data_IF_279386502252
#
_entry.id   IF_279386502252
#
_cell.length_a   1.000
_cell.length_b   1.000
_cell.length_c   1.000
_cell.angle_alpha   90.00
_cell.angle_beta   90.00
_cell.angle_gamma   90.00
#
_symmetry.space_group_name_H-M   'P 1'
#
loop_
_entity.id
_entity.type
_entity.pdbx_description
1 polymer ?
#
# COMPACT_ATOMS: atom_id res chain seq x y z
N UNK A 1 22.75 -6.67 6.68
CA UNK A 1 23.09 -7.93 4.94
C UNK A 1 22.27 -8.55 5.05
N UNK A 2 21.45 -8.68 3.89
CA UNK A 2 20.12 -9.61 3.96
C UNK A 2 20.63 -10.45 2.97
N UNK A 3 20.94 -11.49 3.41
CA UNK A 3 21.42 -12.81 2.98
C UNK A 3 21.09 -13.85 3.53
N UNK A 4 19.90 -14.64 3.29
CA UNK A 4 19.69 -15.83 3.28
C UNK A 4 18.68 -16.85 2.82
N UNK A 5 19.10 -17.02 1.65
CA UNK A 5 18.18 -18.24 0.75
C UNK A 5 19.01 -19.23 -0.04
N UNK A 6 19.35 -20.20 0.22
CA UNK A 6 20.35 -21.19 -0.14
C UNK A 6 19.02 -22.05 -0.61
N UNK A 7 18.20 -21.68 -1.87
CA UNK A 7 17.57 -21.92 -2.90
C UNK A 7 17.87 -21.65 -4.42
N UNK A 8 17.74 -21.97 -5.12
CA UNK A 8 17.47 -21.84 -6.69
C UNK A 8 16.83 -21.47 -7.27
N UNK A 9 15.99 -20.36 -7.72
CA UNK A 9 14.91 -19.83 -8.19
C UNK A 9 14.66 -18.81 -7.59
N UNK A 10 13.05 -18.61 -7.05
CA UNK A 10 12.37 -17.70 -6.60
C UNK A 10 11.11 -18.27 -5.69
N UNK A 11 10.83 -17.24 -4.74
CA UNK A 11 9.16 -16.72 -4.01
C UNK A 11 8.48 -16.17 -4.59
N UNK A 12 7.26 -16.30 -5.18
CA UNK A 12 6.55 -15.27 -5.37
C UNK A 12 5.77 -15.14 -4.57
N UNK A 13 5.06 -13.75 -4.26
CA UNK A 13 3.74 -13.66 -3.60
C UNK A 13 3.10 -13.07 -4.74
N UNK A 14 1.65 -12.92 -4.62
CA UNK A 14 0.53 -12.40 -4.78
C UNK A 14 -0.53 -12.05 -4.41
N UNK A 15 -1.63 -11.09 -4.32
CA UNK A 15 -2.84 -11.25 -4.19
C UNK A 15 -3.81 -11.59 -5.25
N UNK A 16 -5.27 -12.05 -5.30
CA UNK A 16 -5.84 -12.59 -6.60
C UNK A 16 -6.83 -11.57 -6.00
N UNK A 17 -7.96 -11.43 -7.78
CA UNK A 17 -9.19 -10.88 -7.60
C UNK A 17 -10.20 -10.75 -6.35
N UNK A 18 -9.96 -11.96 -5.66
CA UNK A 18 -10.79 -12.43 -4.48
C UNK A 18 -10.10 -12.35 -3.16
N UNK A 19 -9.09 -11.63 -3.01
CA UNK A 19 -8.83 -10.78 -1.96
C UNK A 19 -7.51 -12.13 -1.32
N UNK A 20 -7.48 -12.59 -1.73
CA UNK A 20 -6.73 -14.12 -1.34
C UNK A 20 -5.23 -13.52 -1.59
N UNK A 21 -4.00 -13.88 -0.53
CA UNK A 21 -2.92 -13.99 -0.63
C UNK A 21 -2.32 -15.28 -1.00
N UNK A 22 -1.31 -15.64 -2.11
CA UNK A 22 -1.08 -16.71 -2.19
C UNK A 22 0.59 -16.90 -2.15
N UNK A 23 1.18 -17.74 -1.70
CA UNK A 23 2.68 -18.06 -1.98
C UNK A 23 3.25 -18.79 -2.91
N UNK A 24 3.62 -18.72 -3.91
CA UNK A 24 4.09 -19.76 -5.27
C UNK A 24 5.47 -19.88 -5.00
N UNK A 25 5.72 -20.92 -4.53
CA UNK A 25 7.28 -21.72 -4.75
C UNK A 25 7.66 -21.87 -6.16
N UNK A 26 8.83 -21.25 -6.75
CA UNK A 26 9.45 -21.88 -7.78
C UNK A 26 10.71 -21.65 -7.21
N UNK A 27 11.31 -22.50 -6.18
CA UNK A 27 12.33 -22.91 -5.90
C UNK A 27 13.10 -24.02 -5.69
N UNK A 28 13.91 -24.66 -5.49
CA UNK A 28 14.85 -25.86 -5.19
C UNK A 28 16.17 -25.73 -4.56
N UNK A 29 16.30 -26.92 -3.86
CA UNK A 29 17.22 -26.92 -2.90
C UNK A 29 19.08 -27.21 -3.58
N UNK A 30 18.72 -27.95 -5.00
CA UNK A 30 19.66 -28.27 -5.30
C UNK A 30 19.70 -27.78 -7.04
N UNK A 31 20.57 -27.66 -7.62
CA UNK A 31 20.55 -27.27 -9.17
C UNK A 31 20.50 -29.03 -9.73
N UNK A 32 21.15 -30.01 -9.42
CA UNK A 32 20.88 -31.26 -10.02
C UNK A 32 19.43 -32.14 -9.53
N UNK A 33 19.45 -31.09 -8.75
CA UNK A 33 17.23 -32.19 -8.81
C UNK A 33 16.22 -31.70 -9.99
N UNK A 34 15.56 -32.36 -10.09
CA UNK A 34 14.53 -32.30 -10.85
C UNK A 34 13.45 -31.22 -10.65
N UNK A 35 12.57 -30.64 -11.35
CA UNK A 35 11.95 -29.30 -11.01
C UNK A 35 10.60 -30.02 -10.52
N UNK A 36 10.99 -31.15 -10.18
CA UNK A 36 9.21 -31.67 -9.44
C UNK A 36 8.67 -31.19 -8.66
N UNK A 37 9.59 -30.39 -7.38
CA UNK A 37 8.85 -29.58 -5.85
C UNK A 37 8.59 -28.57 -6.36
N UNK A 38 9.26 -27.60 -7.65
CA UNK A 38 8.75 -26.71 -7.67
C UNK A 38 7.49 -26.31 -8.13
N UNK A 39 6.68 -25.03 -8.05
CA UNK A 39 5.18 -24.79 -8.69
C UNK A 39 4.41 -25.20 -7.40
N UNK A 40 5.03 -25.23 -6.39
CA UNK A 40 3.77 -25.29 -5.11
C UNK A 40 3.29 -24.25 -4.78
N UNK A 41 1.95 -24.07 -5.01
CA UNK A 41 0.83 -22.93 -4.58
C UNK A 41 -0.06 -23.17 -3.40
N UNK A 42 0.61 -22.14 -2.02
CA UNK A 42 0.00 -22.26 -0.98
C UNK A 42 -1.06 -20.85 -0.61
N UNK A 43 -1.99 -21.00 -0.13
CA UNK A 43 -2.94 -19.41 0.22
C UNK A 43 -2.02 -19.55 1.66
N UNK A 44 -1.32 -18.54 2.02
CA UNK A 44 -1.37 -17.45 3.09
C UNK A 44 -2.50 -16.98 3.70
N UNK A 45 -2.90 -16.29 3.42
CA UNK A 45 -4.06 -15.27 3.71
C UNK A 45 -5.33 -14.73 2.94
N UNK A 46 -6.57 -14.92 3.30
CA UNK A 46 -7.79 -14.34 2.78
C UNK A 46 -8.53 -12.83 3.28
N UNK A 47 -8.63 -12.26 2.59
CA UNK A 47 -9.29 -10.97 2.71
C UNK A 47 -10.67 -11.23 3.34
N UNK A 48 -11.22 -12.27 3.03
CA UNK A 48 -12.90 -12.47 3.29
C UNK A 48 -13.35 -11.63 2.40
N UNK A 49 -13.21 -11.56 1.27
CA UNK A 49 -13.83 -10.63 -0.10
C UNK A 49 -14.90 -11.42 -0.35
N UNK A 50 -16.32 -10.81 -0.59
CA UNK A 50 -17.84 -11.22 -1.28
C UNK A 50 -17.89 -10.25 -2.12
N UNK A 51 -18.60 -9.94 -2.77
CA UNK A 51 -19.35 -9.24 -3.99
C UNK A 51 -20.25 -8.18 -3.20
N UNK A 52 -20.28 -8.21 -2.23
CA UNK A 52 -21.17 -7.03 -1.41
C UNK A 52 -20.02 -6.59 -0.36
N UNK A 53 -18.96 -7.07 0.04
CA UNK A 53 -17.76 -6.05 0.84
C UNK A 53 -16.77 -5.29 0.11
N UNK A 54 -16.72 -5.82 -1.29
CA UNK A 54 -15.97 -5.61 -2.35
C UNK A 54 -13.77 -5.71 -2.00
N UNK A 55 -14.19 -6.53 -0.90
CA UNK A 55 -12.39 -6.76 -0.67
C UNK A 55 -11.67 -7.68 -2.01
N UNK A 56 -11.87 -6.90 -2.85
CA UNK A 56 -11.21 -7.17 -4.07
C UNK A 56 -9.60 -7.49 -4.04
N UNK A 57 -8.67 -8.41 -4.08
CA UNK A 57 -7.25 -8.19 -4.33
C UNK A 57 -7.12 -7.11 -5.73
N UNK A 58 -7.40 -6.16 -6.36
CA UNK A 58 -7.10 -5.54 -7.29
C UNK A 58 -5.24 -4.73 -7.45
N UNK A 59 -5.02 -4.12 -6.09
CA UNK A 59 -3.69 -3.90 -6.26
C UNK A 59 -2.64 -4.72 -6.07
N UNK A 60 -1.68 -4.51 -6.28
CA UNK A 60 -0.47 -4.76 -6.12
C UNK A 60 0.16 -4.69 -4.94
N UNK A 61 0.75 -5.68 -4.53
CA UNK A 61 1.53 -5.22 -3.01
C UNK A 61 3.02 -5.00 -3.18
N UNK A 62 3.55 -4.49 -2.21
CA UNK A 62 4.69 -4.40 -1.51
C UNK A 62 5.46 -5.25 -1.07
N UNK A 63 6.44 -5.84 -1.31
CA UNK A 63 6.61 -7.13 -0.43
C UNK A 63 8.55 -6.34 0.13
N UNK A 64 8.84 -7.23 1.38
CA UNK A 64 9.85 -6.47 1.77
C UNK A 64 10.48 -7.94 3.06
N UNK A 65 11.82 -7.56 3.20
CA UNK A 65 12.03 -8.33 4.41
C UNK A 65 12.11 -7.55 5.34
N UNK A 66 11.78 -8.06 6.76
CA UNK A 66 12.09 -7.51 8.07
C UNK A 66 13.05 -7.93 8.96
N UNK A 67 13.95 -7.44 9.34
CA UNK A 67 14.97 -8.43 10.33
C UNK A 67 13.75 -7.99 11.81
N UNK A 68 13.90 -8.84 12.46
CA UNK A 68 12.90 -9.53 13.67
C UNK A 68 13.82 -9.96 14.64
N UNK A 69 13.90 -9.22 15.82
CA UNK A 69 14.37 -9.72 17.25
C UNK A 69 13.07 -10.75 18.11
N UNK A 70 12.65 -10.78 17.55
CA UNK A 70 10.89 -12.08 17.77
C UNK A 70 10.00 -11.85 16.89
N UNK A 71 9.95 -13.31 16.97
CA UNK A 71 11.12 -14.61 16.66
C UNK A 71 12.52 -13.75 15.65
N UNK A 72 13.51 -14.45 16.42
CA UNK A 72 14.77 -13.94 15.47
C UNK A 72 14.83 -14.28 14.38
N UNK A 73 15.01 -13.81 13.29
CA UNK A 73 15.37 -13.70 11.80
C UNK A 73 14.86 -12.52 10.85
N UNK A 74 15.12 -13.26 9.93
CA UNK A 74 14.71 -12.13 8.95
C UNK A 74 13.40 -12.83 8.22
N UNK A 75 12.51 -12.06 8.25
CA UNK A 75 11.05 -12.29 7.78
C UNK A 75 10.67 -11.88 7.04
N UNK A 76 9.92 -12.40 5.72
CA UNK A 76 9.04 -11.78 4.36
C UNK A 76 7.69 -10.61 5.09
N UNK A 77 6.99 -10.18 5.11
CA UNK A 77 5.87 -9.29 4.84
C UNK A 77 5.48 -8.93 3.45
N UNK A 78 4.50 -8.99 3.32
CA UNK A 78 3.83 -8.36 2.18
C UNK A 78 2.34 -7.54 2.39
N UNK A 79 2.47 -6.35 2.21
CA UNK A 79 1.18 -5.09 2.36
C UNK A 79 0.52 -4.70 0.95
N UNK A 80 -0.56 -5.26 1.41
CA UNK A 80 -1.86 -4.80 0.47
C UNK A 80 -2.98 -4.21 0.71
N UNK A 81 -3.81 -3.85 0.25
CA UNK A 81 -4.95 -3.17 0.30
C UNK A 81 -6.16 -4.04 -0.86
N UNK A 82 -7.18 -3.71 -0.38
CA UNK A 82 -8.60 -3.97 -0.93
C UNK A 82 -9.26 -2.96 -1.31
N UNK A 83 -9.72 -3.26 -2.68
CA UNK A 83 -10.95 -2.15 -3.37
C UNK A 83 -11.21 -2.94 -4.78
N UNK A 84 -12.48 -2.42 -5.41
CA UNK A 84 -13.24 -2.69 -6.25
C UNK A 84 -12.14 -1.77 -7.65
N UNK A 85 -11.08 -1.57 -8.13
CA UNK A 85 -11.03 -0.71 -8.99
C UNK A 85 -11.73 -1.33 -10.18
N UNK A 86 -12.28 -1.99 -10.81
CA UNK A 86 -13.55 -1.84 -12.10
C UNK A 86 -14.68 -0.97 -11.67
N UNK A 87 -14.90 -0.77 -10.45
CA UNK A 87 -16.29 -0.06 -10.21
C UNK A 87 -15.50 1.22 -9.04
N UNK A 88 -14.56 1.74 -9.63
CA UNK A 88 -14.20 3.33 -8.23
C UNK A 88 -15.52 3.69 -7.86
N UNK A 89 -16.26 3.87 -8.89
CA UNK A 89 -17.37 4.89 -8.33
C UNK A 89 -18.55 4.37 -7.60
N UNK A 90 -18.60 3.14 -7.15
CA UNK A 90 -19.20 2.27 -6.17
C UNK A 90 -19.75 2.66 -4.89
N UNK A 91 -20.50 3.19 -4.75
CA UNK A 91 -20.88 3.31 -2.88
C UNK A 91 -21.90 2.73 -2.50
N UNK A 92 -21.88 1.19 -2.49
CA UNK A 92 -22.67 0.49 -1.06
C UNK A 92 -22.04 0.63 0.61
N UNK A 93 -23.43 0.51 1.02
CA UNK A 93 -22.90 0.78 2.72
C UNK A 93 -22.80 -0.75 3.04
N UNK A 94 -22.35 -1.55 2.31
CA UNK A 94 -21.76 -2.88 2.11
C UNK A 94 -20.46 -3.34 2.34
N UNK A 95 -19.78 -2.44 1.62
CA UNK A 95 -18.34 -2.04 1.49
C UNK A 95 -17.91 -1.79 2.29
N UNK A 96 -16.65 -2.64 2.75
CA UNK A 96 -15.57 -3.05 4.09
C UNK A 96 -14.24 -3.25 3.90
N UNK A 97 -13.78 -2.26 2.53
CA UNK A 97 -12.02 -2.50 2.83
C UNK A 97 -11.21 -2.37 3.81
N UNK A 98 -10.03 -2.73 3.60
CA UNK A 98 -9.26 -3.65 4.71
C UNK A 98 -7.72 -3.07 4.25
N UNK A 99 -6.74 -2.53 5.21
CA UNK A 99 -5.46 -2.28 4.70
C UNK A 99 -4.72 -4.11 5.46
N UNK A 100 -3.86 -4.69 4.93
CA UNK A 100 -3.21 -5.73 5.55
C UNK A 100 -1.33 -5.61 5.70
N UNK A 101 -0.80 -6.09 6.32
CA UNK A 101 0.68 -6.68 6.46
C UNK A 101 0.78 -7.86 6.75
N UNK A 102 0.79 -9.01 6.19
CA UNK A 102 1.28 -10.56 6.31
C UNK A 102 2.32 -10.97 6.13
N UNK A 103 2.77 -11.59 7.92
CA UNK A 103 4.19 -11.95 7.54
C UNK A 103 3.99 -13.03 7.44
N UNK A 104 5.39 -13.67 7.00
CA UNK A 104 5.37 -15.38 6.63
C UNK A 104 7.17 -15.63 7.26
N UNK A 105 6.48 -16.01 8.88
CA UNK A 105 7.93 -16.26 9.65
C UNK A 105 8.41 -17.74 9.07
N UNK A 106 8.00 -18.58 7.70
CA UNK A 106 8.47 -19.54 7.39
C UNK A 106 9.79 -19.43 6.65
N UNK A 107 9.60 -17.80 5.88
CA UNK A 107 10.97 -17.49 4.75
C UNK A 107 12.33 -17.81 5.83
N UNK A 108 13.08 -18.47 4.75
CA UNK A 108 13.25 -18.80 3.72
C UNK A 108 12.28 -20.27 2.96
N UNK A 109 12.03 -21.02 4.09
CA UNK A 109 11.25 -22.17 3.67
C UNK A 109 9.91 -21.67 2.66
N UNK A 110 9.91 -22.65 2.16
CA UNK A 110 8.76 -22.91 0.99
C UNK A 110 7.59 -23.56 1.70
N UNK A 111 7.37 -23.97 2.53
CA UNK A 111 5.82 -23.84 3.10
C UNK A 111 5.48 -22.87 3.94
N UNK A 112 4.67 -23.00 4.66
CA UNK A 112 3.94 -21.96 5.71
C UNK A 112 3.45 -22.85 7.12
N UNK A 113 4.53 -23.31 7.54
CA UNK A 113 4.27 -24.43 8.65
C UNK A 113 4.18 -23.74 10.03
N UNK A 114 4.92 -22.53 10.11
CA UNK A 114 4.79 -22.15 11.47
C UNK A 114 3.41 -21.22 11.23
N UNK A 115 3.66 -20.27 10.23
CA UNK A 115 2.78 -19.27 9.93
C UNK A 115 1.35 -19.71 9.60
N UNK A 116 1.32 -21.10 9.44
CA UNK A 116 -0.27 -21.62 8.87
C UNK A 116 -0.79 -20.77 7.77
N UNK A 117 -1.62 -21.31 7.11
CA UNK A 117 -2.13 -21.25 6.10
C UNK A 117 -3.60 -20.67 6.06
N UNK A 118 -4.08 -20.41 5.25
CA UNK A 118 -5.31 -19.94 4.59
C UNK A 118 -5.85 -18.81 5.74
N UNK A 119 -4.61 -17.68 6.56
CA UNK A 119 -5.30 -16.91 7.58
C UNK A 119 -6.23 -16.02 7.36
N UNK A 120 -6.89 -15.81 8.59
CA UNK A 120 -8.28 -14.60 8.18
C UNK A 120 -7.48 -13.41 9.25
N UNK A 121 -8.23 -12.24 9.81
CA UNK A 121 -8.30 -11.60 10.51
C UNK A 121 -8.76 -11.77 11.94
N UNK A 122 -9.50 -13.39 12.42
CA UNK A 122 -9.83 -14.06 13.28
C UNK A 122 -8.79 -14.79 13.61
N UNK A 123 -7.79 -15.13 13.09
CA UNK A 123 -6.66 -15.96 13.43
C UNK A 123 -5.64 -15.47 14.54
N UNK A 124 -5.42 -16.23 15.43
CA UNK A 124 -4.29 -16.29 16.01
C UNK A 124 -3.35 -15.40 15.77
N UNK A 125 -3.04 -13.94 16.66
CA UNK A 125 -1.46 -13.76 16.17
C UNK A 125 -1.78 -12.41 14.97
N UNK A 126 -3.02 -12.07 14.68
CA UNK A 126 -3.22 -10.92 13.40
C UNK A 126 -4.16 -9.56 14.70
N UNK A 127 -3.50 -8.79 14.50
CA UNK A 127 -4.18 -7.58 15.19
C UNK A 127 -4.86 -6.70 14.04
N UNK A 128 -5.36 -6.00 15.03
CA UNK A 128 -6.19 -4.65 14.61
C UNK A 128 -5.79 -3.01 14.78
N UNK A 129 -5.59 -2.24 13.36
CA UNK A 129 -4.64 -1.37 13.76
C UNK A 129 -6.10 -0.28 13.81
N UNK A 130 -6.65 0.22 14.96
CA UNK A 130 -7.89 1.16 14.57
C UNK A 130 -7.51 2.76 15.55
N UNK A 131 -6.48 2.76 15.91
CA UNK A 131 -6.16 4.40 15.95
C UNK A 131 -4.70 4.76 15.94
N UNK A 132 -4.54 6.28 16.10
CA UNK A 132 -3.30 6.93 15.84
C UNK A 132 -2.13 6.40 16.62
N UNK A 133 -2.58 5.98 18.11
CA UNK A 133 -1.46 5.75 19.33
C UNK A 133 -1.95 4.36 20.00
N UNK A 134 -1.75 3.48 18.39
CA UNK A 134 -2.04 1.96 18.88
C UNK A 134 -0.82 1.08 19.41
N UNK A 135 -0.82 0.39 20.26
CA UNK A 135 0.51 0.33 21.20
C UNK A 135 1.52 -0.88 20.94
N UNK A 136 2.84 -0.43 20.38
CA UNK A 136 4.05 -0.66 20.38
C UNK A 136 3.99 -1.89 20.66
N UNK A 137 3.76 -2.90 21.41
CA UNK A 137 3.58 -4.27 21.79
C UNK A 137 3.38 -5.35 20.59
N UNK A 138 2.42 -4.81 19.81
CA UNK A 138 2.00 -6.01 18.89
C UNK A 138 3.09 -6.55 18.05
N UNK A 139 3.95 -5.64 17.44
CA UNK A 139 5.17 -6.04 16.20
C UNK A 139 6.23 -6.89 17.40
N UNK A 140 6.34 -6.58 18.66
CA UNK A 140 7.33 -7.33 19.76
C UNK A 140 6.79 -8.93 20.10
N UNK A 141 5.52 -9.17 20.14
CA UNK A 141 5.05 -10.63 19.93
C UNK A 141 5.46 -11.68 19.45
N UNK A 142 5.86 -12.72 19.85
CA UNK A 142 6.79 -13.95 19.24
C UNK A 142 5.41 -14.73 18.28
N UNK A 143 4.43 -14.21 18.26
CA UNK A 143 3.18 -14.73 17.11
C UNK A 143 2.61 -13.89 16.49
N UNK A 144 3.08 -12.76 15.92
CA UNK A 144 2.54 -11.99 15.15
C UNK A 144 2.83 -12.18 13.79
N UNK A 145 1.46 -13.29 12.92
CA UNK A 145 1.62 -13.43 11.47
C UNK A 145 1.19 -11.89 10.59
N UNK A 146 0.47 -11.47 11.33
CA UNK A 146 0.32 -9.85 10.92
C UNK A 146 -0.79 -8.86 11.50
N UNK A 147 -1.06 -8.28 10.77
CA UNK A 147 -1.88 -6.68 11.30
C UNK A 147 -2.90 -6.96 10.13
N UNK A 148 -4.12 -6.00 10.36
CA UNK A 148 -4.87 -5.36 9.73
C UNK A 148 -5.94 -3.68 9.71
N UNK A 149 -5.92 -3.09 9.13
CA UNK A 149 -6.94 -2.43 9.55
C UNK A 149 -8.21 -2.05 8.90
N UNK A 150 -8.89 -1.57 8.91
CA UNK A 150 -10.32 -1.47 8.19
C UNK A 150 -10.14 -0.18 7.60
N UNK A 151 -10.31 0.18 6.68
CA UNK A 151 -10.15 1.31 5.60
C UNK A 151 -10.93 2.60 6.38
N UNK A 152 -12.07 2.46 7.14
CA UNK A 152 -12.40 3.56 8.06
C UNK A 152 -12.11 3.54 8.76
N UNK A 153 -11.40 3.22 10.06
CA UNK A 153 -10.80 3.48 11.22
C UNK A 153 -9.50 4.42 10.59
N UNK A 154 -9.08 4.03 10.07
CA UNK A 154 -8.03 4.95 9.53
C UNK A 154 -7.93 5.96 8.72
N UNK A 155 -9.41 6.71 8.36
CA UNK A 155 -9.48 7.66 7.29
C UNK A 155 -10.40 8.43 7.72
N UNK A 156 -9.53 9.89 7.29
CA UNK A 156 -10.54 10.87 7.58
C UNK A 156 -11.09 11.20 6.29
N UNK A 157 -11.37 10.67 5.46
CA UNK A 157 -12.51 10.52 4.18
C UNK A 157 -13.96 10.45 4.04
N UNK A 158 -14.32 10.03 5.92
CA UNK A 158 -15.67 9.32 6.14
C UNK A 158 -16.69 10.83 6.33
N UNK A 159 -17.47 10.50 6.02
CA UNK A 159 -18.61 12.01 5.80
C UNK A 159 -19.68 11.30 6.52
N UNK A 160 -19.89 9.88 7.10
CA UNK A 160 -21.29 9.64 7.18
C UNK A 160 -21.04 8.39 7.81
N UNK A 161 -22.36 7.48 7.98
CA UNK A 161 -22.32 6.37 8.68
C UNK A 161 -22.36 5.61 7.41
N UNK A 162 -21.78 5.66 6.10
CA UNK A 162 -21.33 4.57 4.91
C UNK A 162 -20.06 4.51 4.97
N UNK A 163 -19.49 3.53 4.65
CA UNK A 163 -18.24 3.54 4.51
C UNK A 163 -18.40 2.61 3.07
N UNK A 164 -17.37 3.40 1.87
CA UNK A 164 -17.25 2.64 0.70
C UNK A 164 -15.92 3.08 0.26
N UNK A 165 -14.88 3.64 1.16
CA UNK A 165 -13.68 3.80 1.11
C UNK A 165 -12.96 2.75 0.50
N UNK A 166 -12.21 3.26 -0.82
CA UNK A 166 -11.34 2.23 -1.55
C UNK A 166 -10.07 2.08 -1.54
N UNK A 167 -8.81 1.26 -1.52
CA UNK A 167 -7.81 0.95 -1.30
C UNK A 167 -7.35 1.25 -3.05
N UNK A 168 -6.61 2.08 -3.91
CA UNK A 168 -6.70 2.52 -4.81
C UNK A 168 -5.56 2.56 -5.33
N UNK A 169 -4.18 2.55 -4.82
CA UNK A 169 -2.80 2.24 -4.95
C UNK A 169 -2.63 1.26 -4.35
N UNK A 170 -0.87 0.82 -5.59
CA UNK A 170 0.10 -0.41 -4.34
C UNK A 170 0.39 0.00 -3.23
N UNK A 171 1.18 -0.87 -1.80
CA UNK A 171 1.10 -0.38 -1.03
C UNK A 171 2.78 0.04 -1.65
N UNK A 172 3.51 0.94 -0.50
CA UNK A 172 5.01 1.37 -0.58
C UNK A 172 5.50 1.13 0.99
N UNK A 173 6.53 0.62 0.74
CA UNK A 173 7.46 0.17 1.83
C UNK A 173 8.49 1.22 2.17
N UNK A 174 8.57 2.31 2.59
CA UNK A 174 9.93 2.78 3.04
C UNK A 174 10.09 3.75 4.33
N UNK A 175 11.43 3.65 4.66
CA UNK A 175 11.90 4.31 5.98
C UNK A 175 11.27 3.66 6.88
N UNK A 176 10.93 2.46 7.34
CA UNK A 176 10.27 1.88 8.21
C UNK A 176 8.81 1.65 8.18
N UNK A 177 8.31 2.78 7.34
CA UNK A 177 6.55 3.06 7.68
C UNK A 177 6.08 2.40 6.10
N UNK A 178 4.78 2.26 6.22
CA UNK A 178 4.43 1.75 5.08
C UNK A 178 2.56 2.73 4.25
N UNK A 179 2.95 3.16 3.14
CA UNK A 179 2.00 3.94 2.54
C UNK A 179 1.39 3.28 1.69
N UNK A 180 -0.38 3.90 2.16
CA UNK A 180 -1.56 3.66 0.87
C UNK A 180 -2.27 4.60 0.37
N UNK A 181 -2.58 4.76 -0.75
CA UNK A 181 -3.48 5.83 -1.18
C UNK A 181 -4.80 5.18 -1.18
N UNK A 182 -5.95 6.21 -0.91
CA UNK A 182 -7.66 5.76 -0.68
C UNK A 182 -8.17 6.66 -0.95
N UNK A 183 -9.31 6.17 -1.57
CA UNK A 183 -10.45 6.82 -2.35
C UNK A 183 -11.58 6.76 -2.02
N UNK A 184 -12.59 7.92 -2.09
CA UNK A 184 -13.81 7.90 -1.80
C UNK A 184 -14.83 8.77 -2.59
N UNK A 185 -15.37 7.70 -3.49
CA UNK A 185 -16.24 8.78 -4.31
C UNK A 185 -17.45 9.73 -3.43
N UNK A 186 -17.48 10.54 -4.39
CA UNK A 186 -18.36 11.36 -4.15
C UNK A 186 -20.09 10.72 -3.19
N UNK A 187 -20.72 11.18 -2.20
CA UNK A 187 -22.11 10.82 -2.25
C UNK A 187 -23.27 11.35 -2.34
N UNK A 188 -23.13 11.00 -4.32
CA UNK A 188 -23.83 11.83 -5.24
C UNK A 188 -25.16 10.58 -5.65
N UNK A 189 -25.76 11.01 -6.70
CA UNK A 189 -26.31 9.72 -7.23
C UNK A 189 -25.36 8.98 -8.48
N UNK A 190 -25.05 9.81 -9.14
CA UNK A 190 -23.57 9.77 -10.37
C UNK A 190 -22.55 10.27 -10.08
N UNK A 191 -21.56 9.99 -8.98
CA UNK A 191 -20.53 10.25 -8.92
C UNK A 191 -19.87 10.64 -10.64
N UNK A 192 -18.78 11.70 -10.20
CA UNK A 192 -17.95 12.16 -11.31
C UNK A 192 -16.42 12.38 -10.33
N UNK A 193 -16.50 12.67 -9.00
CA UNK A 193 -15.54 12.86 -8.46
C UNK A 193 -15.25 12.15 -7.40
N UNK A 194 -14.71 12.50 -6.53
CA UNK A 194 -14.44 12.01 -4.98
C UNK A 194 -12.87 12.59 -4.32
N UNK A 195 -12.52 12.51 -2.99
CA UNK A 195 -11.44 12.55 -2.34
C UNK A 195 -10.70 11.39 -2.21
N UNK A 196 -9.42 11.76 -2.09
CA UNK A 196 -8.08 10.44 -1.68
C UNK A 196 -7.43 11.36 -0.44
N UNK A 197 -6.85 10.40 -0.50
CA UNK A 197 -5.95 10.77 0.74
C UNK A 197 -4.53 9.23 0.52
N UNK A 198 -3.40 10.56 1.37
CA UNK A 198 -2.58 8.70 1.32
C UNK A 198 -2.70 8.55 3.20
N UNK A 199 -2.76 7.20 3.29
CA UNK A 199 -2.35 7.01 4.94
C UNK A 199 -0.95 5.71 5.14
N UNK A 200 -0.61 6.29 6.50
CA UNK A 200 0.96 6.00 6.42
C UNK A 200 0.35 5.26 7.74
N UNK A 201 0.93 3.89 7.99
CA UNK A 201 1.11 2.82 8.63
C UNK A 201 2.41 3.53 9.19
N UNK A 202 2.23 3.45 10.73
CA UNK A 202 3.81 3.99 11.34
C UNK A 202 4.45 2.93 11.90
N UNK A 203 5.85 2.84 11.70
CA UNK A 203 6.60 1.47 11.52
C UNK A 203 5.17 0.14 11.35
N UNK A 204 4.67 -0.05 10.55
CA UNK A 204 4.17 -1.07 10.29
C UNK A 204 3.24 -0.82 11.39
N UNK A 205 3.13 -1.80 11.72
CA UNK A 205 2.18 -2.19 13.33
C UNK A 205 2.35 -2.08 14.69
N UNK A 206 3.64 -0.92 14.65
CA UNK A 206 4.15 -1.07 16.01
C UNK A 206 3.65 1.00 16.54
N UNK A 207 3.52 1.48 15.55
CA UNK A 207 3.57 3.39 15.83
C UNK A 207 2.39 3.95 15.18
N UNK A 208 1.07 3.00 15.48
CA UNK A 208 -0.28 3.30 14.66
C UNK A 208 -0.30 4.11 13.28
N UNK A 209 -0.73 4.74 13.16
CA UNK A 209 -0.87 5.48 11.65
C UNK A 209 -1.32 6.92 11.38
N UNK A 210 -1.00 7.93 10.59
CA UNK A 210 -1.11 8.81 10.31
C UNK A 210 -1.81 9.55 8.55
N UNK A 211 -2.60 10.37 8.53
CA UNK A 211 -3.25 10.85 7.28
C UNK A 211 -2.65 11.83 6.90
N UNK A 212 -2.15 11.73 5.17
CA UNK A 212 -2.07 12.54 4.29
C UNK A 212 -3.14 12.80 3.29
N UNK A 213 -3.26 14.03 3.06
CA UNK A 213 -4.45 14.46 2.69
C UNK A 213 -4.12 14.89 1.00
N UNK A 214 -4.21 14.07 -0.05
CA UNK A 214 -4.38 14.08 -1.11
C UNK A 214 -5.19 15.33 -1.65
N UNK A 215 -6.52 15.52 -1.13
CA UNK A 215 -7.33 16.34 -1.46
C UNK A 215 -8.84 15.80 -2.89
N UNK A 216 -9.08 16.86 -3.61
CA UNK A 216 -10.30 15.97 -4.64
C UNK A 216 -9.68 15.15 -5.72
N UNK A 217 -9.75 14.42 -6.12
CA UNK A 217 -9.14 13.53 -7.17
C UNK A 217 -8.95 11.90 -6.65
N UNK A 218 -8.57 11.42 -7.60
CA UNK A 218 -8.54 9.83 -7.59
C UNK A 218 -6.55 9.74 -7.47
N UNK A 219 -6.19 9.10 -6.35
CA UNK A 219 -4.46 9.27 -6.07
C UNK A 219 -4.30 7.97 -6.77
N UNK A 220 -3.29 8.29 -7.21
CA UNK A 220 -2.20 6.98 -7.71
C UNK A 220 -1.72 6.38 -6.57
N UNK A 221 -0.86 5.53 -7.17
CA UNK A 221 -0.21 4.66 -6.08
C UNK A 221 1.09 5.02 -5.93
N UNK A 222 1.67 5.62 -4.75
CA UNK A 222 2.86 5.84 -4.09
C UNK A 222 4.11 5.41 -4.69
N UNK A 223 5.25 6.60 -5.11
CA UNK A 223 6.24 5.65 -5.72
C UNK A 223 7.56 7.08 -4.80
N UNK A 224 8.59 6.14 -4.46
CA UNK A 224 9.88 7.03 -3.88
C UNK A 224 10.84 7.15 -5.08
N UNK A 225 11.68 8.26 -4.74
CA UNK A 225 12.78 8.41 -4.70
C UNK A 225 13.71 7.88 -4.34
N UNK A 226 15.04 8.06 -5.11
CA UNK A 226 16.61 7.89 -4.50
C UNK A 226 16.76 8.90 -2.70
N UNK A 227 16.51 9.78 -2.92
CA UNK A 227 16.58 10.79 -1.72
C UNK A 227 15.54 10.60 -0.87
N UNK A 228 14.70 9.68 -0.92
CA UNK A 228 13.58 9.54 0.31
C UNK A 228 12.15 10.05 -0.08
N UNK A 229 12.12 10.71 -1.32
CA UNK A 229 10.52 11.38 -1.35
C UNK A 229 9.56 10.40 -2.06
N UNK A 230 8.47 11.03 -1.61
CA UNK A 230 7.67 10.39 -1.88
C UNK A 230 6.78 10.71 -2.98
N UNK A 231 6.09 10.52 -3.80
CA UNK A 231 5.30 11.49 -5.03
C UNK A 231 4.00 10.36 -5.20
N UNK A 232 2.66 11.53 -5.08
CA UNK A 232 1.54 10.60 -5.56
C UNK A 232 0.67 11.68 -6.13
N UNK A 233 0.86 11.15 -7.51
CA UNK A 233 -0.24 11.58 -8.49
C UNK A 233 -1.71 11.55 -8.06
N UNK A 234 -2.60 12.64 -8.23
CA UNK A 234 -4.18 12.85 -8.40
C UNK A 234 -4.48 12.98 -9.43
N UNK A 235 -5.39 11.88 -10.32
CA UNK A 235 -6.40 12.09 -11.48
C UNK A 235 -7.52 13.01 -10.87
N UNK A 236 -7.81 13.67 -11.96
CA UNK A 236 -9.41 14.20 -11.54
C UNK A 236 -9.87 15.26 -11.10
N UNK A 237 -8.89 16.15 -10.64
CA UNK A 237 -9.19 17.14 -9.90
C UNK A 237 -10.23 18.42 -10.10
N UNK A 238 -10.77 18.75 -8.68
CA UNK A 238 -11.56 19.49 -9.06
C UNK A 238 -11.54 21.07 -9.53
N UNK A 239 -10.37 21.37 -9.17
CA UNK A 239 -9.81 22.91 -9.37
C UNK A 239 -9.00 22.63 -10.85
N UNK A 240 -8.55 23.46 -11.70
CA UNK A 240 -7.76 23.71 -13.19
C UNK A 240 -6.77 23.29 -12.74
N UNK A 241 -6.39 22.07 -12.61
CA UNK A 241 -4.81 21.51 -12.81
C UNK A 241 -3.88 21.30 -11.79
N UNK A 242 -4.62 22.05 -10.62
CA UNK A 242 -3.69 22.26 -9.08
C UNK A 242 -4.44 21.44 -8.20
N UNK A 243 -3.39 20.94 -7.28
CA UNK A 243 -3.73 20.11 -6.07
C UNK A 243 -4.10 21.88 -4.90
N UNK A 244 -4.78 21.70 -4.17
CA UNK A 244 -4.96 22.71 -3.33
C UNK A 244 -4.20 22.58 -1.73
N UNK A 245 -2.88 22.42 -2.09
CA UNK A 245 -1.82 21.76 -1.02
C UNK A 245 -0.76 22.56 -1.52
N UNK A 246 -0.36 23.70 -0.28
CA UNK A 246 0.29 24.86 -0.15
C UNK A 246 1.67 23.90 0.84
N UNK A 247 2.93 24.17 0.41
CA UNK A 247 3.59 23.58 1.11
C UNK A 247 3.89 24.76 2.50
N UNK A 248 4.10 24.01 3.72
CA UNK A 248 4.14 24.40 4.87
C UNK A 248 5.27 24.14 5.49
N UNK A 249 5.87 24.86 5.82
CA UNK A 249 7.41 24.39 6.91
C UNK A 249 7.44 23.23 7.43
N UNK A 250 6.21 23.45 8.19
CA UNK A 250 6.02 22.47 9.42
C UNK A 250 5.23 20.92 8.76
N UNK A 251 5.11 20.69 7.75
CA UNK A 251 4.38 19.48 7.27
C UNK A 251 5.66 19.13 5.95
N UNK A 252 6.03 17.91 5.50
CA UNK A 252 7.26 17.77 5.03
C UNK A 252 6.15 17.06 3.78
N UNK A 253 5.67 17.78 3.20
CA UNK A 253 5.06 17.79 1.96
C UNK A 253 4.69 19.43 1.18
N UNK A 254 4.98 19.20 -0.19
CA UNK A 254 4.56 19.73 -0.85
C UNK A 254 3.33 19.60 -2.42
N UNK A 255 2.74 20.44 -2.96
CA UNK A 255 1.86 19.93 -4.32
C UNK A 255 2.36 21.05 -4.98
N UNK A 256 2.49 20.15 -6.71
CA UNK A 256 2.84 20.92 -7.87
C UNK A 256 1.94 20.65 -8.63
N UNK A 257 1.02 21.17 -8.91
CA UNK A 257 -0.12 20.50 -10.23
C UNK A 257 -0.56 19.76 -9.20
N UNK A 258 -0.77 18.37 -10.25
CA UNK A 258 -1.42 17.38 -10.19
C UNK A 258 -0.43 16.37 -9.06
N UNK A 259 0.61 16.64 -8.23
CA UNK A 259 1.56 15.69 -8.00
C UNK A 259 1.83 16.30 -6.26
N UNK A 260 1.43 15.09 -5.38
CA UNK A 260 1.88 15.55 -4.55
C UNK A 260 3.51 15.06 -3.32
N UNK A 261 3.69 15.63 -3.13
CA UNK A 261 5.23 15.00 -2.54
C UNK A 261 5.41 14.93 -1.44
N UNK A 262 5.29 13.66 -0.82
CA UNK A 262 6.14 13.70 0.72
C UNK A 262 7.37 13.57 1.31
N UNK A 263 8.12 14.21 1.86
CA UNK A 263 9.89 14.40 2.22
C UNK A 263 10.07 15.75 2.21
N UNK A 264 11.10 16.23 2.88
CA UNK A 264 12.05 17.11 3.22
C UNK A 264 12.63 17.78 2.27
N UNK A 265 12.67 17.46 0.98
CA UNK A 265 13.53 18.42 0.30
C UNK A 265 12.44 19.50 -0.17
N UNK A 266 12.59 20.39 -1.20
CA UNK A 266 11.94 20.85 -1.79
C UNK A 266 11.46 20.69 -3.29
N UNK A 267 10.38 20.72 -3.83
CA UNK A 267 10.20 21.02 -5.20
C UNK A 267 10.09 22.62 -5.70
N UNK A 268 11.01 22.70 -6.12
CA UNK A 268 11.38 24.19 -7.32
C UNK A 268 10.41 24.17 -8.40
N UNK A 269 9.15 24.97 -8.16
CA UNK A 269 8.05 25.14 -9.03
C UNK A 269 8.83 25.44 -10.25
N UNK A 270 8.86 25.20 -11.22
CA UNK A 270 9.25 25.68 -12.90
C UNK A 270 8.48 27.31 -12.79
N UNK A 271 8.71 28.14 -12.27
CA UNK A 271 8.60 29.98 -13.08
C UNK A 271 9.44 30.03 -13.98
N UNK A 272 9.33 29.79 -14.97
CA UNK A 272 10.41 29.88 -16.24
C UNK A 272 9.80 31.44 -16.33
N UNK A 273 11.28 32.11 -15.93
CA UNK A 273 11.32 33.85 -16.96
C UNK A 273 12.82 33.96 -16.64
N UNK A 274 14.10 32.87 -16.91
CA UNK A 274 15.47 33.36 -17.16
C UNK A 274 15.90 32.03 -17.89
N UNK A 275 16.34 31.85 -19.16
CA UNK A 275 16.34 31.50 -20.48
C UNK A 275 17.48 30.90 -20.61
N UNK A 276 18.17 30.92 -19.46
CA UNK A 276 19.44 30.48 -19.74
C UNK A 276 20.60 29.50 -18.93
N UNK A 277 19.50 29.30 -18.11
CA UNK A 277 20.08 27.81 -17.54
C UNK A 277 18.99 26.79 -17.57
N UNK A 278 19.24 25.55 -17.95
CA UNK A 278 18.48 24.36 -18.10
C UNK A 278 18.02 23.65 -16.42
N UNK A 279 17.01 23.87 -15.85
CA UNK A 279 17.27 23.42 -14.43
C UNK A 279 16.56 22.06 -14.63
N UNK A 280 17.26 21.32 -13.42
CA UNK A 280 17.54 20.10 -13.15
C UNK A 280 16.03 19.75 -12.86
N UNK A 281 14.55 19.28 -13.66
CA UNK A 281 13.01 18.78 -13.75
C UNK A 281 12.73 17.78 -14.22
N UNK A 282 12.06 16.92 -13.69
CA UNK A 282 11.06 15.83 -14.54
C UNK A 282 10.16 16.37 -15.35
N UNK A 283 10.66 16.38 -17.00
CA UNK A 283 9.30 17.53 -17.66
C UNK A 283 8.23 15.84 -18.00
N UNK A 284 7.41 15.70 -17.17
CA UNK A 284 6.22 15.08 -18.23
C UNK A 284 5.53 15.30 -19.08
N UNK A 285 5.79 15.83 -20.29
CA UNK A 285 5.25 16.15 -20.94
C UNK A 285 4.16 15.23 -21.11
N UNK A 286 2.76 15.78 -20.98
CA UNK A 286 1.26 15.35 -21.59
C UNK A 286 1.46 14.30 -22.54
N UNK A 287 0.84 13.68 -23.55
CA UNK A 287 0.71 12.93 -24.39
C UNK A 287 0.04 13.66 -25.57
N UNK A 288 -0.81 15.01 -25.24
CA UNK A 288 -1.00 16.08 -26.01
C UNK A 288 0.13 17.30 -26.43
N UNK A 289 1.37 16.87 -25.79
CA UNK A 289 1.94 17.51 -26.12
C UNK A 289 3.54 16.97 -26.92
N UNK A 290 3.10 15.37 -27.48
CA UNK A 290 4.57 14.72 -27.86
C UNK A 290 4.05 14.66 -29.59
N UNK A 291 2.55 15.40 -29.89
CA UNK A 291 2.12 15.41 -30.93
C UNK A 291 1.98 16.49 -31.97
N UNK A 292 2.45 17.46 -31.70
CA UNK A 292 2.23 19.28 -32.27
C UNK A 292 3.78 19.49 -32.19
#
# INVERSE_FOLDING_TARGET
>A
TASTSDFWGGIAYFPDLTGQLWKLDMSKTGLGETNSSMWTLTKAFRSEGTLANDRFGYNQMATTLVNSSTPIGTHVFNYFGTGDQAHVQRRDATIKNRIYGVKDLDFPGTDLATTGSSKTITSSGIFKISGADDSSSWCSSVDVPGWYADVLDVSSLDEGANDFIKVVGRALAASDDVYFTLYRPDDLACPIGGKSQGVKMIKSCAGGYSVIATGAGLSTAPVIDSEGNIYVGVGNLATDGELDIEASESEERSGVDNILKIGSSDISASSSSDSSLKPPGIRIKSWRQLFN
#
